data_IF_439828459847
#
_entry.id   IF_439828459847
#
_cell.length_a   1.000
_cell.length_b   1.000
_cell.length_c   1.000
_cell.angle_alpha   90.00
_cell.angle_beta   90.00
_cell.angle_gamma   90.00
#
_symmetry.space_group_name_H-M   'P 1'
#
loop_
_entity.id
_entity.type
_entity.pdbx_description
1 polymer ?
#
# COMPACT_ATOMS: atom_id res chain seq x y z
N UNK A 1 -28.21 -2.11 20.73
CA UNK A 1 -26.79 -1.38 20.74
C UNK A 1 -26.26 -2.77 19.94
N UNK A 2 -25.77 -1.69 19.23
CA UNK A 2 -25.05 -2.79 17.73
C UNK A 2 -23.67 -3.16 18.67
N UNK A 3 -23.20 -4.14 18.05
CA UNK A 3 -22.22 -4.94 18.27
C UNK A 3 -20.92 -3.72 17.18
N UNK A 4 -20.24 -3.25 17.67
CA UNK A 4 -18.86 -3.33 17.12
C UNK A 4 -17.74 -3.86 16.49
N UNK A 5 -18.14 -3.47 15.10
CA UNK A 5 -17.71 -4.92 14.06
C UNK A 5 -16.14 -5.03 14.49
N UNK A 6 -15.41 -5.89 15.25
CA UNK A 6 -13.56 -5.75 14.87
C UNK A 6 -12.93 -5.14 13.87
N UNK A 7 -12.10 -4.51 14.36
CA UNK A 7 -11.50 -4.36 12.76
C UNK A 7 -10.29 -5.28 13.00
N UNK A 8 -10.12 -5.83 11.51
CA UNK A 8 -8.82 -6.52 11.65
C UNK A 8 -7.48 -5.58 11.66
N UNK A 9 -6.65 -6.69 12.31
CA UNK A 9 -5.22 -6.19 12.34
C UNK A 9 -4.87 -6.15 10.84
N UNK A 10 -3.11 -5.34 10.75
CA UNK A 10 -3.10 -5.35 9.52
C UNK A 10 -2.15 -6.81 8.94
N UNK A 11 -2.18 -7.59 9.83
CA UNK A 11 -1.12 -8.91 9.90
C UNK A 11 -2.40 -9.85 9.44
N UNK A 12 -3.92 -9.64 10.15
CA UNK A 12 -4.71 -10.84 9.54
C UNK A 12 -5.20 -10.18 8.28
N UNK A 13 -5.81 -9.32 7.54
CA UNK A 13 -6.06 -8.94 6.84
C UNK A 13 -5.25 -9.01 5.14
N UNK A 14 -3.45 -8.62 5.62
CA UNK A 14 -2.38 -9.15 5.19
C UNK A 14 -2.55 -10.67 4.21
N UNK A 15 -3.15 -11.46 5.17
CA UNK A 15 -2.86 -12.81 5.12
C UNK A 15 -4.53 -13.40 4.31
N UNK A 16 -4.98 -12.80 5.11
CA UNK A 16 -6.02 -13.23 3.94
C UNK A 16 -6.23 -12.44 2.28
N UNK A 17 -5.69 -11.83 1.71
CA UNK A 17 -5.36 -11.28 0.71
C UNK A 17 -4.03 -11.91 0.18
N UNK A 18 -3.29 -13.04 0.69
CA UNK A 18 -2.72 -13.80 0.07
C UNK A 18 -2.82 -14.84 -0.21
N UNK A 19 -3.78 -15.40 0.92
CA UNK A 19 -4.70 -16.49 0.64
C UNK A 19 -5.31 -16.37 -0.29
N UNK A 20 -6.39 -15.70 -0.50
CA UNK A 20 -7.40 -15.00 -1.89
C UNK A 20 -6.61 -15.28 -2.85
N UNK A 21 -5.10 -14.67 -3.13
CA UNK A 21 -4.10 -14.36 -4.20
C UNK A 21 -3.61 -16.29 -4.88
N UNK A 22 -3.40 -16.85 -3.59
CA UNK A 22 -2.97 -18.25 -3.71
C UNK A 22 -4.41 -18.96 -4.48
N UNK A 23 -5.24 -19.11 -3.49
CA UNK A 23 -6.80 -19.70 -4.00
C UNK A 23 -6.64 -19.27 -5.69
N UNK A 24 -6.50 -17.78 -6.09
CA UNK A 24 -6.97 -17.82 -7.46
C UNK A 24 -5.44 -18.06 -8.55
N UNK A 25 -4.53 -18.59 -7.81
CA UNK A 25 -3.25 -18.88 -8.84
C UNK A 25 -2.14 -17.90 -8.75
N UNK A 26 -2.77 -16.38 -8.43
CA UNK A 26 -1.60 -15.15 -8.65
C UNK A 26 -0.32 -15.96 -8.12
N UNK A 27 -0.38 -16.35 -6.78
CA UNK A 27 1.16 -16.55 -6.37
C UNK A 27 1.15 -17.94 -6.42
N UNK A 28 2.02 -18.91 -6.72
CA UNK A 28 3.10 -18.06 -7.12
C UNK A 28 3.52 -17.67 -8.89
N UNK A 29 2.32 -17.59 -9.54
CA UNK A 29 2.55 -18.48 -10.83
C UNK A 29 2.37 -16.49 -11.31
N UNK A 30 2.13 -15.44 -11.00
CA UNK A 30 2.13 -13.62 -11.34
C UNK A 30 3.52 -13.85 -11.40
N UNK A 31 4.30 -12.64 -11.71
CA UNK A 31 5.29 -12.05 -12.09
C UNK A 31 5.55 -11.04 -11.41
N UNK A 32 6.43 -10.43 -10.55
CA UNK A 32 6.50 -9.59 -9.59
C UNK A 32 6.21 -7.96 -10.57
N UNK A 33 7.00 -7.82 -11.19
CA UNK A 33 6.91 -7.22 -12.50
C UNK A 33 5.33 -6.94 -12.80
N UNK A 34 4.68 -7.39 -12.90
CA UNK A 34 3.03 -7.48 -13.26
C UNK A 34 2.16 -7.28 -11.99
N UNK A 35 2.58 -7.54 -10.92
CA UNK A 35 2.19 -6.87 -9.96
C UNK A 35 2.29 -5.19 -9.70
N UNK A 36 4.07 -5.18 -9.99
CA UNK A 36 4.06 -3.57 -9.93
C UNK A 36 3.37 -2.72 -11.12
N UNK A 37 3.07 -3.13 -12.41
CA UNK A 37 2.70 -2.64 -13.27
C UNK A 37 1.23 -2.21 -13.22
N UNK A 38 0.63 -3.63 -12.72
CA UNK A 38 -0.94 -2.83 -11.87
C UNK A 38 -0.93 -2.05 -10.89
N UNK A 39 0.18 -2.21 -9.84
CA UNK A 39 -0.20 -1.16 -8.75
C UNK A 39 0.29 0.35 -9.43
N UNK A 40 0.77 0.37 -10.29
CA UNK A 40 1.21 1.97 -11.34
C UNK A 40 -0.57 2.28 -11.86
N UNK A 41 -1.13 1.10 -12.20
CA UNK A 41 -2.31 1.72 -13.10
C UNK A 41 -3.70 1.84 -11.44
N UNK A 42 -3.39 0.65 -10.87
CA UNK A 42 -4.05 1.80 -9.90
C UNK A 42 -3.76 2.87 -9.22
N UNK A 43 -2.30 3.13 -9.17
CA UNK A 43 -2.25 4.40 -8.74
C UNK A 43 -2.86 5.85 -9.48
N UNK A 44 -3.20 5.52 -10.86
CA UNK A 44 -3.62 6.16 -11.57
C UNK A 44 -4.84 6.39 -11.33
N UNK A 45 -5.77 5.62 -11.24
CA UNK A 45 -7.02 5.42 -10.62
C UNK A 45 -7.46 6.31 -9.26
N UNK A 46 -6.53 6.04 -8.28
CA UNK A 46 -6.39 6.36 -7.58
C UNK A 46 -6.32 8.21 -7.22
N UNK A 47 -5.67 8.66 -8.27
CA UNK A 47 -4.94 9.94 -8.59
C UNK A 47 -6.54 10.83 -9.09
N UNK A 48 -7.06 10.09 -10.40
CA UNK A 48 -8.55 10.11 -10.91
C UNK A 48 -9.60 10.53 -9.83
N UNK A 49 -9.89 9.42 -8.30
CA UNK A 49 -10.45 9.34 -7.90
C UNK A 49 -10.92 10.74 -6.51
N UNK A 50 -9.01 10.88 -6.26
CA UNK A 50 -8.93 12.44 -6.21
C UNK A 50 -9.12 13.47 -6.84
N UNK A 51 -8.95 13.49 -7.92
CA UNK A 51 -9.16 14.73 -8.73
C UNK A 51 -10.97 15.08 -8.56
N UNK A 52 -11.61 13.71 -8.54
CA UNK A 52 -13.14 13.83 -8.76
C UNK A 52 -13.44 13.79 -7.40
N UNK A 53 -12.86 14.00 -6.54
CA UNK A 53 -12.98 13.78 -5.16
C UNK A 53 -14.15 13.21 -4.53
N UNK A 54 -13.94 11.88 -5.03
CA UNK A 54 -15.25 10.81 -4.87
C UNK A 54 -14.48 10.10 -3.54
N UNK A 55 -15.26 10.09 -2.58
CA UNK A 55 -14.08 9.37 -1.23
C UNK A 55 -14.40 7.96 -1.39
N UNK A 56 -15.57 7.46 -1.76
CA UNK A 56 -15.59 6.15 -2.47
C UNK A 56 -14.75 5.42 -2.84
N UNK A 57 -14.92 5.90 -4.21
CA UNK A 57 -13.17 5.76 -5.15
C UNK A 57 -12.39 5.60 -4.71
N UNK A 58 -11.85 6.40 -3.64
CA UNK A 58 -10.86 6.90 -3.18
C UNK A 58 -10.35 5.99 -2.02
N UNK A 59 -11.26 5.31 -1.43
CA UNK A 59 -11.26 4.55 -0.69
C UNK A 59 -10.87 2.88 -1.04
N UNK A 60 -11.72 2.93 -1.87
CA UNK A 60 -11.39 1.78 -2.80
C UNK A 60 -9.91 1.10 -3.77
N UNK A 61 -9.86 2.83 -4.27
CA UNK A 61 -8.24 2.47 -5.56
C UNK A 61 -7.10 2.51 -3.76
N UNK A 62 -7.22 2.85 -2.72
CA UNK A 62 -6.38 3.15 -1.67
C UNK A 62 -5.90 1.25 -1.55
N UNK A 63 -7.12 0.95 -1.50
CA UNK A 63 -7.46 -0.63 -1.34
C UNK A 63 -6.62 -1.86 -2.59
N UNK A 64 -6.61 -0.98 -3.50
CA UNK A 64 -6.26 -1.39 -4.85
C UNK A 64 -4.58 -1.74 -4.88
N UNK A 65 -4.46 -0.13 -4.90
CA UNK A 65 -3.07 -0.65 -4.90
C UNK A 65 -2.17 -1.14 -3.29
N UNK A 66 -3.00 -1.16 -2.13
CA UNK A 66 -1.76 -2.61 -1.35
C UNK A 66 -2.52 -2.98 -1.34
N UNK A 67 -3.54 -4.10 -2.06
CA UNK A 67 -3.65 -5.57 -2.35
C UNK A 67 -2.25 -5.79 -3.35
N UNK A 68 -1.96 -4.95 -4.50
CA UNK A 68 -0.85 -5.43 -5.39
C UNK A 68 -0.05 -5.39 -4.87
N UNK A 69 1.02 -4.89 -3.91
CA UNK A 69 1.76 -4.04 -2.88
C UNK A 69 1.90 -5.36 -2.51
N UNK A 70 1.22 -5.96 -1.78
CA UNK A 70 1.19 -7.13 -0.98
C UNK A 70 1.45 -8.39 -1.44
N UNK A 71 0.46 -8.32 -2.52
CA UNK A 71 1.32 -9.63 -3.34
C UNK A 71 2.29 -9.74 -4.40
N UNK A 72 2.80 -8.32 -4.72
CA UNK A 72 4.45 -7.99 -5.09
C UNK A 72 5.35 -8.78 -3.77
N UNK A 73 5.13 -8.31 -2.45
CA UNK A 73 6.08 -8.55 -1.65
C UNK A 73 5.98 -10.25 -1.44
N UNK A 74 4.56 -10.66 -1.76
CA UNK A 74 4.76 -12.43 -1.45
C UNK A 74 5.47 -12.48 -2.47
N UNK A 75 5.31 -11.99 -3.93
CA UNK A 75 6.09 -13.11 -4.94
C UNK A 75 7.40 -12.95 -4.56
N UNK A 76 8.33 -11.79 -4.43
CA UNK A 76 9.21 -11.72 -4.20
C UNK A 76 10.18 -12.00 -2.73
N UNK A 77 9.67 -12.79 -1.91
CA UNK A 77 9.47 -13.21 -0.21
C UNK A 77 9.91 -12.29 0.29
N UNK A 78 9.39 -10.74 0.08
CA UNK A 78 9.66 -9.86 0.90
C UNK A 78 8.86 -9.67 2.32
N UNK A 79 8.95 -9.29 3.37
CA UNK A 79 8.04 -9.23 4.24
C UNK A 79 8.11 -7.48 4.23
N UNK A 80 6.16 -6.86 3.52
CA UNK A 80 6.30 -5.64 3.77
C UNK A 80 6.41 -4.62 5.23
N UNK A 81 5.69 -5.49 6.57
CA UNK A 81 6.07 -4.49 7.58
C UNK A 81 7.64 -4.90 7.82
N UNK A 82 8.36 -5.32 7.52
CA UNK A 82 9.97 -5.08 7.44
C UNK A 82 10.00 -3.70 6.70
N UNK A 83 9.53 -3.80 5.58
CA UNK A 83 10.36 -2.51 4.55
C UNK A 83 9.90 -1.34 4.97
N UNK A 84 8.47 -1.35 5.54
CA UNK A 84 7.91 -0.46 5.97
C UNK A 84 8.77 0.42 7.47
N UNK A 85 9.21 -0.57 8.00
CA UNK A 85 9.51 -0.49 9.16
C UNK A 85 11.25 -0.14 9.10
N UNK A 86 11.41 -0.28 8.40
CA UNK A 86 13.21 -0.11 7.49
C UNK A 86 13.10 1.48 7.07
N UNK A 87 11.74 1.53 6.16
CA UNK A 87 11.92 3.32 5.73
C UNK A 87 11.35 4.13 6.96
N UNK A 88 10.64 3.42 7.90
CA UNK A 88 10.59 4.68 9.20
C UNK A 88 11.81 4.55 9.89
N UNK A 89 12.59 3.70 9.68
CA UNK A 89 14.20 4.26 10.69
C UNK A 89 15.15 5.41 10.26
N UNK A 90 14.60 5.15 8.88
CA UNK A 90 15.51 5.60 8.09
C UNK A 90 14.90 7.67 7.86
N UNK A 91 13.43 7.53 8.02
CA UNK A 91 13.15 8.97 8.41
C UNK A 91 12.69 9.59 9.68
N UNK A 92 12.70 8.81 10.62
CA UNK A 92 11.85 9.24 12.16
C UNK A 92 12.76 10.53 12.62
N UNK A 93 14.23 10.62 12.23
CA UNK A 93 15.16 11.48 12.95
C UNK A 93 15.19 12.46 12.02
N UNK A 94 14.41 12.44 10.40
CA UNK A 94 15.12 13.47 9.82
C UNK A 94 14.17 14.85 9.82
N UNK A 95 15.26 15.81 9.54
CA UNK A 95 14.55 17.21 9.97
C UNK A 95 14.53 17.67 8.51
N UNK A 96 13.85 18.90 8.47
CA UNK A 96 13.62 19.68 7.21
C UNK A 96 12.94 20.44 7.35
N UNK A 97 12.47 21.48 6.15
CA UNK A 97 11.52 22.34 6.07
C UNK A 97 10.01 22.22 5.72
N UNK A 98 8.79 22.09 5.40
CA UNK A 98 7.64 21.87 5.05
C UNK A 98 7.67 22.92 3.82
N UNK A 99 7.41 23.29 2.82
CA UNK A 99 7.44 24.56 1.95
C UNK A 99 5.58 24.64 1.83
N UNK A 100 5.73 25.60 1.40
CA UNK A 100 4.58 26.09 0.58
C UNK A 100 3.61 25.44 0.15
N UNK A 101 4.73 24.97 -0.52
CA UNK A 101 3.44 23.80 -2.03
C UNK A 101 3.42 22.16 -0.86
N UNK A 102 3.66 22.25 -0.05
CA UNK A 102 3.73 20.50 0.39
C UNK A 102 4.16 19.69 0.82
N UNK A 103 5.42 20.51 -0.01
CA UNK A 103 6.71 19.61 -0.02
C UNK A 103 7.65 19.44 0.59
N UNK A 104 8.44 18.39 1.15
CA UNK A 104 8.80 18.64 2.67
C UNK A 104 10.55 18.11 2.37
N UNK A 105 11.23 19.24 2.55
CA UNK A 105 12.84 19.34 1.70
C UNK A 105 13.86 19.47 3.12
N UNK A 106 14.45 17.93 3.02
CA UNK A 106 14.91 17.56 4.21
C UNK A 106 16.30 18.38 4.34
N UNK A 107 16.75 18.85 5.62
CA UNK A 107 17.73 19.16 5.83
C UNK A 107 19.15 18.20 5.21
N UNK A 108 19.96 19.05 4.56
CA UNK A 108 21.37 18.38 4.26
C UNK A 108 22.60 18.47 5.29
N UNK A 109 23.16 17.44 5.25
CA UNK A 109 24.20 17.62 6.51
C UNK A 109 25.32 18.24 6.25
#
# INVERSE_FOLDING_TARGET
>A
MGTKEKQMSWSEIELKVIRWAEDRRIIPNATPVSQLLKAVSEMGELADAEGKRDRAAIEDAVGDVLVCLINYCALRDLDMTRCLAGAYEQIKDRRGTLMPDGTFVKEQA
#
